data_IF_869135627511
#
_entry.id   IF_869135627511
#
_cell.length_a   1.000
_cell.length_b   1.000
_cell.length_c   1.000
_cell.angle_alpha   90.00
_cell.angle_beta   90.00
_cell.angle_gamma   90.00
#
_symmetry.space_group_name_H-M   'P 1'
#
loop_
_entity.id
_entity.type
_entity.pdbx_description
1 polymer ?
#
# COMPACT_ATOMS: atom_id res chain seq x y z
N UNK A 1 12.97 -25.75 47.94
CA UNK A 1 11.60 -25.23 47.64
C UNK A 1 11.67 -24.14 46.42
N UNK A 2 11.55 -24.63 45.64
CA UNK A 2 11.44 -23.79 43.89
C UNK A 2 10.38 -23.41 43.58
N UNK A 3 10.13 -22.28 44.19
CA UNK A 3 8.78 -21.37 43.33
C UNK A 3 8.64 -21.75 41.92
N UNK A 4 7.32 -22.14 41.51
CA UNK A 4 6.89 -22.44 39.90
C UNK A 4 6.65 -20.97 39.56
N UNK A 5 7.06 -21.04 37.98
CA UNK A 5 6.70 -19.23 38.32
C UNK A 5 5.13 -19.04 37.67
N UNK A 6 4.51 -18.28 38.38
CA UNK A 6 3.40 -18.03 38.10
C UNK A 6 2.96 -17.94 36.81
N UNK A 7 1.85 -18.34 36.43
CA UNK A 7 1.90 -18.55 34.61
C UNK A 7 1.54 -17.33 34.04
N UNK A 8 1.88 -16.71 33.24
CA UNK A 8 1.78 -15.17 32.64
C UNK A 8 0.12 -14.66 32.23
N UNK A 9 -0.45 -14.13 32.74
CA UNK A 9 -2.09 -13.64 32.11
C UNK A 9 -2.30 -13.72 31.59
N UNK A 10 -3.85 -14.19 31.13
CA UNK A 10 -4.24 -14.67 29.62
C UNK A 10 -4.91 -13.37 29.05
N UNK A 11 -4.13 -12.99 28.17
CA UNK A 11 -4.88 -11.51 27.90
C UNK A 11 -5.90 -11.86 26.93
N UNK A 12 -6.98 -11.21 26.55
CA UNK A 12 -8.08 -11.67 25.33
C UNK A 12 -7.27 -11.34 24.37
N UNK A 13 -7.69 -11.82 23.28
CA UNK A 13 -7.75 -12.42 22.02
C UNK A 13 -7.59 -10.75 21.51
N UNK A 14 -8.18 -10.01 21.60
CA UNK A 14 -8.70 -8.83 20.94
C UNK A 14 -7.33 -7.49 21.69
N UNK A 15 -7.13 -7.89 22.99
CA UNK A 15 -5.89 -6.95 23.14
C UNK A 15 -4.63 -7.75 22.75
N UNK A 16 -4.56 -9.08 22.79
CA UNK A 16 -3.37 -9.45 21.46
C UNK A 16 -3.43 -8.60 20.48
N UNK A 17 -4.11 -8.71 19.60
CA UNK A 17 -4.33 -8.73 17.93
C UNK A 17 -4.16 -6.52 17.87
N UNK A 18 -4.94 -5.94 18.84
CA UNK A 18 -4.45 -4.52 18.95
C UNK A 18 -2.91 -4.06 19.72
N UNK A 19 -2.26 -4.74 20.26
CA UNK A 19 -1.39 -4.65 20.69
C UNK A 19 -0.22 -4.77 19.43
N UNK A 20 -0.54 -6.12 18.59
CA UNK A 20 0.37 -6.65 17.65
C UNK A 20 -0.07 -5.21 16.19
N UNK A 21 -1.04 -5.26 16.27
CA UNK A 21 -1.55 -3.89 15.10
C UNK A 21 -0.76 -2.34 15.79
N UNK A 22 -0.77 -2.27 16.90
CA UNK A 22 0.21 -1.35 17.93
C UNK A 22 2.06 -1.23 17.16
N UNK A 23 1.92 -2.33 17.64
CA UNK A 23 3.57 -2.75 17.47
C UNK A 23 3.76 -3.25 16.13
N UNK A 24 3.31 -3.09 14.96
CA UNK A 24 3.60 -3.62 13.56
C UNK A 24 5.18 -3.97 13.33
N UNK A 25 5.45 -5.70 12.98
CA UNK A 25 6.87 -4.80 11.99
C UNK A 25 7.18 -3.76 11.08
N UNK A 26 8.08 -2.88 11.51
CA UNK A 26 8.75 -1.55 10.68
C UNK A 26 8.89 -2.24 9.26
N UNK A 27 8.87 -3.27 8.73
CA UNK A 27 9.15 -3.60 7.19
C UNK A 27 7.59 -3.28 6.40
N UNK A 28 6.53 -3.83 7.78
CA UNK A 28 4.86 -4.13 6.90
C UNK A 28 4.37 -2.59 7.06
N UNK A 29 5.06 -1.70 7.76
CA UNK A 29 4.72 -0.03 7.87
C UNK A 29 5.08 0.54 6.61
N UNK A 30 6.32 0.44 6.67
CA UNK A 30 7.37 0.59 5.62
C UNK A 30 6.33 0.72 4.11
N UNK A 31 6.16 -0.58 4.09
CA UNK A 31 6.02 -1.33 2.53
C UNK A 31 4.37 -0.24 2.40
N UNK A 32 3.07 -0.62 3.68
CA UNK A 32 2.24 0.04 3.16
C UNK A 32 2.16 1.40 3.13
N UNK A 33 2.88 2.33 3.75
CA UNK A 33 3.29 3.74 3.18
C UNK A 33 3.96 4.15 2.21
N UNK A 34 4.75 3.24 1.34
CA UNK A 34 5.22 3.39 -0.02
C UNK A 34 4.03 2.88 -0.83
N UNK A 35 3.72 2.29 -0.62
CA UNK A 35 2.26 1.75 -1.85
C UNK A 35 0.98 2.49 -2.04
N UNK A 36 0.85 3.38 -0.47
CA UNK A 36 0.19 4.44 0.29
C UNK A 36 0.37 5.63 -0.91
N UNK A 37 2.09 6.34 -0.64
CA UNK A 37 2.30 7.75 -0.90
C UNK A 37 2.44 7.16 -2.64
N UNK A 38 2.22 6.17 -3.48
CA UNK A 38 2.91 5.98 -4.61
C UNK A 38 1.12 5.91 -5.55
N UNK A 39 0.41 5.72 -4.87
CA UNK A 39 -1.13 5.34 -5.24
C UNK A 39 -1.69 6.87 -5.04
N UNK A 40 -1.44 7.66 -3.74
CA UNK A 40 -1.76 8.72 -4.01
C UNK A 40 -1.52 9.74 -5.10
N UNK A 41 -0.28 9.76 -5.36
CA UNK A 41 0.35 10.48 -6.76
C UNK A 41 -0.38 10.06 -8.25
N UNK A 42 -0.59 8.80 -8.34
CA UNK A 42 -0.63 8.24 -9.40
C UNK A 42 -1.96 8.81 -9.29
N UNK A 43 -3.00 8.45 -8.22
CA UNK A 43 -4.42 8.24 -8.29
C UNK A 43 -5.04 9.90 -9.05
N UNK A 44 -4.17 10.79 -7.73
CA UNK A 44 -4.40 12.01 -8.29
C UNK A 44 -4.70 12.76 -9.54
N UNK A 45 -3.09 11.70 -10.64
CA UNK A 45 -3.56 11.96 -12.09
C UNK A 45 -4.55 11.30 -12.58
N UNK A 46 -4.83 10.32 -12.53
CA UNK A 46 -6.02 9.73 -12.80
C UNK A 46 -7.10 10.57 -12.81
N UNK A 47 -7.46 11.16 -11.57
CA UNK A 47 -8.37 11.16 -11.29
C UNK A 47 -8.16 13.10 -11.93
N UNK A 48 -7.45 13.69 -12.51
CA UNK A 48 -7.37 14.65 -13.25
C UNK A 48 -7.67 14.56 -14.56
N UNK A 49 -6.96 13.49 -14.94
CA UNK A 49 -7.51 13.35 -16.15
C UNK A 49 -9.52 12.83 -16.78
N UNK A 50 -9.26 12.04 -15.46
CA UNK A 50 -10.60 11.87 -16.12
C UNK A 50 -11.81 13.40 -15.09
N UNK A 51 -11.38 13.74 -15.14
CA UNK A 51 -11.81 14.95 -14.99
C UNK A 51 -12.30 15.90 -16.02
N UNK A 52 -11.02 16.14 -16.43
CA UNK A 52 -10.54 16.95 -17.55
C UNK A 52 -11.44 16.21 -18.67
N UNK A 53 -11.45 14.66 -18.76
CA UNK A 53 -12.33 14.34 -20.09
C UNK A 53 -13.89 14.09 -19.30
N UNK A 54 -14.31 14.02 -18.59
CA UNK A 54 -15.30 14.64 -18.29
C UNK A 54 -16.19 15.81 -18.48
N UNK A 55 -15.14 17.30 -18.21
CA UNK A 55 -15.54 18.67 -18.67
C UNK A 55 -15.23 18.55 -20.19
N UNK A 56 -14.28 18.25 -21.02
CA UNK A 56 -14.21 18.23 -22.49
C UNK A 56 -14.15 16.85 -22.87
N UNK A 57 -15.08 16.36 -23.40
CA UNK A 57 -15.06 14.87 -24.42
C UNK A 57 -14.39 14.87 -25.51
N UNK A 58 -13.83 16.00 -26.25
CA UNK A 58 -12.87 16.09 -27.55
C UNK A 58 -11.90 15.68 -26.81
N UNK A 59 -10.72 14.99 -26.00
CA UNK A 59 -9.61 14.52 -25.97
C UNK A 59 -9.13 13.83 -27.05
N UNK A 60 -7.61 14.19 -27.55
CA UNK A 60 -7.53 13.11 -28.41
C UNK A 60 -7.22 11.53 -28.31
N UNK A 61 -7.61 10.43 -28.44
CA UNK A 61 -8.28 8.96 -28.46
C UNK A 61 -9.21 8.40 -27.87
N UNK A 62 -10.35 9.22 -27.63
CA UNK A 62 -11.68 9.17 -26.91
C UNK A 62 -11.43 8.94 -25.40
N UNK A 63 -12.85 7.82 -25.17
CA UNK A 63 -12.53 7.25 -24.08
C UNK A 63 -11.84 6.67 -23.45
N UNK A 64 -10.28 6.77 -22.91
CA UNK A 64 -9.22 6.17 -22.86
C UNK A 64 -9.60 5.79 -21.04
N UNK A 65 -10.51 6.41 -20.32
CA UNK A 65 -10.97 6.13 -18.63
C UNK A 65 -10.43 4.30 -18.09
N UNK A 66 -10.73 3.47 -18.71
CA UNK A 66 -10.29 2.19 -18.77
C UNK A 66 -8.95 1.91 -18.84
N UNK A 67 -8.17 2.24 -19.95
CA UNK A 67 -7.20 1.77 -20.39
C UNK A 67 -5.76 3.13 -19.25
N UNK A 68 -6.52 4.58 -18.86
CA UNK A 68 -5.78 5.18 -17.92
C UNK A 68 -5.71 4.20 -16.24
N UNK A 69 -6.92 3.61 -15.91
CA UNK A 69 -6.93 2.98 -14.66
C UNK A 69 -6.47 1.79 -14.66
N UNK A 70 -6.42 0.98 -15.93
CA UNK A 70 -5.54 -0.12 -15.68
C UNK A 70 -4.07 -0.06 -15.54
N UNK A 71 -3.77 1.32 -16.34
CA UNK A 71 -2.27 2.02 -16.39
C UNK A 71 -1.79 2.42 -14.98
N UNK A 72 -3.07 3.14 -13.93
CA UNK A 72 -2.78 3.31 -12.71
C UNK A 72 -2.59 2.47 -11.85
N UNK A 73 -3.57 1.45 -12.12
CA UNK A 73 -3.17 -0.08 -11.08
C UNK A 73 -1.88 -0.68 -11.45
N UNK A 74 -1.66 -1.14 -12.44
CA UNK A 74 0.00 -1.73 -13.00
C UNK A 74 0.67 -0.81 -12.51
N UNK A 75 1.06 0.54 -12.32
CA UNK A 75 2.00 1.52 -11.84
C UNK A 75 1.79 1.50 -10.65
N UNK A 76 1.17 1.26 -9.70
CA UNK A 76 0.79 1.33 -8.49
C UNK A 76 1.64 0.29 -7.72
N UNK A 77 1.77 -1.27 -8.22
CA UNK A 77 2.00 -2.48 -8.65
C UNK A 77 2.97 -2.89 -8.38
N UNK A 78 3.36 -2.20 -9.66
CA UNK A 78 5.40 -2.33 -10.13
C UNK A 78 5.96 -1.03 -8.87
N UNK A 79 5.59 -0.20 -8.87
CA UNK A 79 6.09 1.17 -7.81
C UNK A 79 6.66 0.33 -6.59
N UNK A 80 5.03 0.41 -6.22
CA UNK A 80 4.82 -0.42 -4.91
C UNK A 80 5.94 -1.21 -4.38
N UNK A 81 5.99 -2.41 -5.42
CA UNK A 81 6.91 -3.30 -5.19
C UNK A 81 8.33 -2.86 -5.42
N UNK A 82 8.84 -2.13 -6.20
CA UNK A 82 9.94 -1.48 -6.62
C UNK A 82 10.77 -0.43 -5.45
N UNK A 83 9.80 0.22 -5.02
CA UNK A 83 10.03 1.31 -3.65
C UNK A 83 10.01 0.68 -2.63
N UNK A 84 9.41 -0.78 -2.32
CA UNK A 84 9.04 -1.45 -1.19
C UNK A 84 10.66 -2.45 -1.38
N UNK A 85 10.86 -2.84 -2.10
CA UNK A 85 12.12 -3.55 -2.31
C UNK A 85 13.82 -2.78 -2.34
N UNK A 86 13.20 -1.66 -1.95
CA UNK A 86 14.66 -0.58 -2.50
C UNK A 86 14.39 0.10 -0.25
N UNK A 87 13.48 -0.03 -0.10
CA UNK A 87 13.40 1.33 0.86
C UNK A 87 13.02 -0.40 2.29
N UNK A 88 13.13 -1.48 1.86
CA UNK A 88 12.38 -2.49 3.18
C UNK A 88 13.61 -3.03 3.21
N UNK A 89 15.32 -3.36 4.04
CA UNK A 89 16.29 -4.17 4.23
C UNK A 89 15.50 -5.25 5.32
N UNK A 90 16.03 -6.48 4.65
CA UNK A 90 15.50 -7.76 5.30
C UNK A 90 16.01 -7.73 6.69
N UNK A 91 14.96 -8.41 8.19
CA UNK A 91 15.98 -8.31 9.17
C UNK A 91 17.36 -9.24 9.13
N UNK A 92 18.57 -8.55 9.59
CA UNK A 92 19.72 -9.19 9.98
C UNK A 92 19.30 -10.51 10.71
N UNK A 93 19.49 -11.71 10.42
CA UNK A 93 19.58 -12.90 10.76
C UNK A 93 21.09 -12.65 11.40
N UNK A 94 22.05 -14.19 10.69
CA UNK A 94 23.50 -14.14 11.00
C UNK A 94 24.43 -13.69 10.75
N UNK A 95 24.03 -12.87 9.29
CA UNK A 95 25.00 -12.05 8.77
C UNK A 95 25.09 -10.88 8.61
N UNK A 96 26.31 -11.09 8.55
CA UNK A 96 27.26 -9.34 8.29
C UNK A 96 26.97 -8.39 7.33
N UNK A 97 26.28 -8.75 6.42
CA UNK A 97 25.94 -8.36 5.17
C UNK A 97 23.92 -8.10 4.88
N UNK A 98 23.56 -6.82 4.64
CA UNK A 98 21.77 -7.07 4.10
C UNK A 98 21.35 -6.93 2.66
N UNK A 99 21.37 -8.69 2.83
CA UNK A 99 21.13 -8.70 1.45
C UNK A 99 19.86 -8.89 0.56
N UNK A 100 19.36 -8.07 -0.68
CA UNK A 100 17.85 -7.29 -0.83
C UNK A 100 17.68 -9.07 -1.60
N UNK A 101 16.50 -9.04 -1.27
CA UNK A 101 15.55 -10.14 -1.07
C UNK A 101 14.60 -10.16 -2.23
N UNK A 102 14.13 -11.10 -3.24
CA UNK A 102 12.93 -11.17 -4.42
C UNK A 102 11.39 -10.91 -3.15
N UNK A 103 11.52 -11.15 -1.91
CA UNK A 103 10.39 -11.30 -0.79
C UNK A 103 9.97 -9.60 -0.34
N UNK A 104 11.07 -9.39 -0.36
CA UNK A 104 10.61 -8.27 -0.03
C UNK A 104 9.89 -7.06 -1.08
N UNK A 105 10.15 -7.33 -2.09
CA UNK A 105 9.52 -6.87 -3.56
C UNK A 105 7.64 -7.74 -3.47
N UNK A 106 7.74 -9.11 -3.29
CA UNK A 106 6.56 -9.43 -2.63
C UNK A 106 5.37 -8.65 -2.05
N UNK A 107 5.97 -8.41 -0.85
CA UNK A 107 5.23 -7.56 0.63
C UNK A 107 4.84 -6.28 -0.39
N UNK A 108 5.47 -5.11 -1.06
CA UNK A 108 5.24 -4.29 -1.57
C UNK A 108 3.68 -4.36 -2.53
N UNK A 109 4.01 -5.76 -3.21
CA UNK A 109 2.85 -6.09 -4.28
C UNK A 109 1.62 -6.09 -3.44
N UNK A 110 1.81 -7.22 -2.55
CA UNK A 110 0.76 -7.57 -1.46
C UNK A 110 -0.15 -6.19 -0.96
N UNK A 111 1.09 -5.77 -0.55
CA UNK A 111 0.43 -4.07 -0.25
C UNK A 111 -0.44 -3.27 -1.29
N UNK A 112 0.35 -3.13 -2.34
CA UNK A 112 -0.23 -2.18 -3.47
C UNK A 112 -1.87 -3.01 -3.68
N UNK A 113 -1.87 -4.03 -3.82
CA UNK A 113 -3.02 -4.26 -4.67
C UNK A 113 -4.75 -3.77 -3.60
N UNK A 114 -5.10 -3.70 -2.61
CA UNK A 114 -5.85 -3.55 -1.75
C UNK A 114 -5.74 -1.92 -1.96
N UNK A 115 -4.25 -1.13 -1.59
CA UNK A 115 -4.42 0.32 -1.74
C UNK A 115 -4.59 0.52 -2.81
N UNK A 116 -4.36 0.29 -4.03
CA UNK A 116 -4.39 0.74 -4.91
C UNK A 116 -6.35 0.83 -5.71
N UNK A 117 -6.94 -0.03 -5.05
CA UNK A 117 -8.33 0.12 -4.67
C UNK A 117 -8.88 1.28 -4.06
N UNK A 118 -8.67 1.48 -2.63
CA UNK A 118 -9.14 2.30 -1.94
C UNK A 118 -9.19 3.47 -1.89
N UNK A 119 -8.18 3.63 -2.66
CA UNK A 119 -7.10 4.87 -3.42
C UNK A 119 -8.52 5.29 -4.25
N UNK A 120 -7.87 4.69 -5.20
CA UNK A 120 -9.62 4.71 -6.04
C UNK A 120 -10.94 4.93 -6.00
N UNK A 121 -11.18 4.13 -4.75
CA UNK A 121 -12.56 4.34 -4.44
C UNK A 121 -12.71 5.88 -3.77
N UNK A 122 -11.81 6.21 -2.88
CA UNK A 122 -11.73 7.11 -2.40
C UNK A 122 -11.70 8.36 -3.41
N UNK A 123 -10.70 8.65 -4.74
CA UNK A 123 -10.69 9.62 -5.76
C UNK A 123 -12.07 9.73 -6.28
N UNK A 124 -12.61 8.66 -6.81
CA UNK A 124 -14.06 8.77 -7.66
C UNK A 124 -15.46 8.59 -6.94
N UNK A 125 -15.53 8.22 -5.61
CA UNK A 125 -16.51 7.99 -4.89
C UNK A 125 -16.62 9.15 -3.84
N UNK A 126 -15.27 9.83 -3.64
CA UNK A 126 -15.28 11.13 -2.44
C UNK A 126 -14.72 12.18 -2.50
N UNK A 127 -13.68 12.32 -3.45
CA UNK A 127 -12.74 13.33 -4.24
C UNK A 127 -14.07 14.17 -5.35
N UNK A 128 -14.01 12.63 -6.14
CA UNK A 128 -14.50 13.40 -7.63
C UNK A 128 -16.10 14.13 -7.23
N UNK A 129 -16.96 13.67 -7.01
CA UNK A 129 -18.19 14.59 -6.57
C UNK A 129 -17.87 16.14 -5.94
N UNK A 130 -17.03 16.24 -5.39
CA UNK A 130 -16.58 17.18 -4.59
C UNK A 130 -16.05 18.26 -5.56
N UNK A 131 -15.53 17.93 -6.63
CA UNK A 131 -14.50 18.57 -7.62
C UNK A 131 -15.43 19.47 -9.72
N UNK A 132 -16.72 18.32 -8.81
CA UNK A 132 -17.17 18.41 -10.61
C UNK A 132 -19.05 18.59 -10.02
#
# INVERSE_FOLDING_TARGET
MTSSPAAPPRRSWLAIRWRQFRNAPRPVVRAVASSVAVAVVLGAGYLVYDIALTRNPDLPGGDLRLAAAAAYVVGVLVAGSVVTWLIVPLPRGAGARSTRTPWSAALGLFAAVPVAYLVLVVALEVVKPLLT
#
